data_IF_268586368519
#
_entry.id   IF_268586368519
#
_cell.length_a   1.000
_cell.length_b   1.000
_cell.length_c   1.000
_cell.angle_alpha   90.00
_cell.angle_beta   90.00
_cell.angle_gamma   90.00
#
_symmetry.space_group_name_H-M   'P 1'
#
loop_
_entity.id
_entity.type
_entity.pdbx_description
1 polymer ?
#
# COMPACT_ATOMS: atom_id res chain seq x y z
N UNK A 1 14.03 5.63 6.69
CA UNK A 1 14.39 6.49 5.72
C UNK A 1 13.37 6.02 4.57
N UNK A 2 13.05 7.06 4.01
CA UNK A 2 11.93 6.97 2.32
C UNK A 2 12.80 7.37 1.53
N UNK A 3 13.67 6.32 1.22
CA UNK A 3 14.55 6.72 -0.45
C UNK A 3 13.15 6.87 -1.40
N UNK A 4 13.50 7.67 -2.57
CA UNK A 4 12.64 7.95 -3.90
C UNK A 4 13.79 7.90 -4.88
N UNK A 5 13.72 7.47 -5.84
CA UNK A 5 14.44 7.45 -6.74
C UNK A 5 13.44 7.40 -8.43
N UNK A 6 14.09 8.66 -9.31
CA UNK A 6 12.98 8.22 -10.42
C UNK A 6 14.31 8.73 -11.71
N UNK A 7 14.51 7.53 -12.09
CA UNK A 7 15.46 8.12 -13.28
C UNK A 7 14.32 8.02 -14.78
N UNK A 8 15.12 9.08 -15.59
CA UNK A 8 14.24 8.87 -17.16
C UNK A 8 15.12 9.30 -18.04
N UNK A 9 15.24 8.36 -19.28
CA UNK A 9 15.70 8.72 -20.68
C UNK A 9 14.98 8.93 -21.73
N UNK A 10 15.11 9.77 -22.26
CA UNK A 10 15.01 10.25 -23.38
C UNK A 10 15.40 9.66 -24.77
N UNK A 11 15.81 8.66 -25.63
CA UNK A 11 16.50 8.38 -26.65
C UNK A 11 15.83 9.51 -28.04
N UNK A 12 16.90 9.39 -28.87
CA UNK A 12 16.73 10.27 -29.90
C UNK A 12 15.66 9.76 -30.91
N UNK A 13 15.19 8.42 -30.87
CA UNK A 13 14.23 7.68 -31.82
C UNK A 13 12.83 7.97 -31.20
N UNK A 14 12.69 9.21 -30.66
CA UNK A 14 11.34 9.52 -29.31
C UNK A 14 10.65 9.04 -28.35
N UNK A 15 11.69 7.29 -28.23
CA UNK A 15 11.22 6.41 -27.09
C UNK A 15 11.61 7.42 -25.33
N UNK A 16 11.12 7.03 -24.91
CA UNK A 16 11.39 7.33 -23.53
C UNK A 16 11.21 5.76 -22.52
N UNK A 17 11.84 5.85 -21.68
CA UNK A 17 12.18 5.01 -20.41
C UNK A 17 12.49 5.50 -19.03
N UNK A 18 11.42 4.74 -18.20
CA UNK A 18 11.52 5.28 -17.06
C UNK A 18 11.39 4.34 -15.81
N UNK A 19 12.28 4.45 -15.10
CA UNK A 19 12.25 3.20 -13.68
C UNK A 19 11.98 4.51 -12.51
N UNK A 20 10.93 4.05 -11.85
CA UNK A 20 10.71 4.55 -10.35
C UNK A 20 10.85 3.65 -8.85
N UNK A 21 11.88 3.96 -8.63
CA UNK A 21 11.82 2.99 -6.67
C UNK A 21 11.20 4.31 -5.84
N UNK A 22 10.44 3.50 -5.33
CA UNK A 22 9.90 4.67 -3.59
C UNK A 22 9.60 3.51 -2.36
N UNK A 23 9.84 3.82 -1.31
CA UNK A 23 9.75 3.11 -0.50
C UNK A 23 8.75 4.30 0.62
N UNK A 24 7.51 3.91 0.89
CA UNK A 24 6.41 4.89 1.65
C UNK A 24 6.46 4.32 2.65
N UNK A 25 5.52 4.90 3.46
CA UNK A 25 5.46 4.49 5.31
C UNK A 25 3.40 4.90 5.52
N UNK A 26 2.83 3.82 5.60
CA UNK A 26 2.02 3.89 5.97
C UNK A 26 1.69 3.75 7.67
N UNK A 27 1.29 4.84 8.08
CA UNK A 27 1.17 4.81 9.93
C UNK A 27 -0.45 4.51 10.27
N UNK A 28 -0.58 3.15 11.26
CA UNK A 28 -1.45 3.03 11.51
C UNK A 28 -2.25 4.33 12.22
N UNK A 29 -3.60 4.57 11.94
CA UNK A 29 -4.64 5.20 12.26
C UNK A 29 -4.89 5.09 13.98
N UNK A 30 -4.86 6.50 14.33
CA UNK A 30 -5.06 6.46 15.99
C UNK A 30 -6.16 5.00 16.62
N UNK A 31 -7.46 5.03 15.79
CA UNK A 31 -8.32 4.09 16.55
C UNK A 31 -7.74 2.69 16.10
N UNK A 32 -6.55 2.12 15.32
CA UNK A 32 -6.00 1.08 14.83
C UNK A 32 -5.23 0.66 16.61
N UNK A 33 -4.37 1.74 16.90
CA UNK A 33 -3.82 1.78 17.89
C UNK A 33 -4.69 1.56 19.75
N UNK A 34 -5.89 1.61 19.26
CA UNK A 34 -7.15 1.98 20.64
C UNK A 34 -6.98 0.42 21.22
N UNK A 35 -6.99 0.54 23.09
CA UNK A 35 -6.64 -1.45 22.94
C UNK A 35 -8.11 -1.09 23.73
N UNK A 36 -9.07 -0.65 23.50
CA UNK A 36 -10.59 -0.80 24.26
C UNK A 36 -11.76 -1.09 23.18
N UNK A 37 -12.53 -1.60 23.74
CA UNK A 37 -13.15 -2.48 23.05
C UNK A 37 -14.72 -1.14 22.72
N UNK A 38 -14.63 -0.74 21.57
CA UNK A 38 -15.47 -0.10 21.01
C UNK A 38 -16.13 -0.90 20.51
N UNK A 39 -17.90 -0.76 20.48
CA UNK A 39 -19.11 -0.74 20.08
C UNK A 39 -19.40 -0.49 18.85
N UNK A 40 -19.47 -1.14 17.71
CA UNK A 40 -19.65 -0.04 16.22
C UNK A 40 -20.94 -0.71 16.35
N UNK A 41 -21.60 -1.69 16.61
CA UNK A 41 -23.41 -2.20 16.21
C UNK A 41 -23.58 -3.34 17.28
N UNK A 42 -24.77 -3.35 17.38
CA UNK A 42 -25.30 -4.32 18.53
C UNK A 42 -24.36 -5.85 18.14
N UNK A 43 -24.01 -6.31 17.13
CA UNK A 43 -23.49 -7.50 16.92
C UNK A 43 -21.46 -7.35 16.83
N UNK A 44 -20.99 -6.29 16.78
CA UNK A 44 -19.52 -6.08 16.10
C UNK A 44 -19.17 -5.37 17.50
N UNK A 45 -18.07 -5.26 17.44
CA UNK A 45 -16.99 -4.59 18.81
C UNK A 45 -15.59 -4.74 17.78
N UNK A 46 -15.57 -3.57 17.92
CA UNK A 46 -13.57 -3.69 17.80
C UNK A 46 -13.02 -3.23 18.35
N UNK A 47 -11.59 -3.75 18.62
CA UNK A 47 -10.51 -3.72 19.17
C UNK A 47 -9.46 -3.14 18.39
N UNK A 48 -8.89 -2.12 18.59
CA UNK A 48 -7.53 -1.48 18.35
C UNK A 48 -5.89 -2.71 18.88
N UNK A 49 -4.77 -2.48 18.30
CA UNK A 49 -3.78 -3.29 18.87
C UNK A 49 -2.67 -1.80 18.82
N UNK A 50 -2.47 -1.59 20.16
CA UNK A 50 -1.60 -0.62 20.08
C UNK A 50 0.31 -1.37 19.78
N UNK A 51 0.28 -2.51 19.69
CA UNK A 51 1.75 -3.54 19.06
C UNK A 51 1.68 -2.77 17.81
N UNK A 52 1.07 -2.21 16.95
CA UNK A 52 0.54 -2.41 15.08
C UNK A 52 2.00 -1.79 14.56
N UNK A 53 2.98 -2.05 14.03
CA UNK A 53 3.81 -1.29 13.56
C UNK A 53 3.55 -0.66 12.00
N UNK A 54 3.94 0.20 12.17
CA UNK A 54 3.92 1.02 10.83
C UNK A 54 4.00 -0.33 9.54
N UNK A 55 3.48 0.10 8.23
CA UNK A 55 3.54 -0.52 7.19
C UNK A 55 4.54 0.26 6.30
N UNK A 56 5.80 -0.62 5.55
CA UNK A 56 6.87 -0.15 4.52
C UNK A 56 6.30 -0.84 3.16
N UNK A 57 5.92 0.24 2.27
CA UNK A 57 5.49 -0.27 1.09
C UNK A 57 6.46 0.31 0.01
N UNK A 58 7.53 -1.04 -0.43
CA UNK A 58 8.41 -0.54 -1.51
C UNK A 58 7.34 -0.41 -2.72
N UNK A 59 8.18 0.39 -3.35
CA UNK A 59 7.27 0.11 -5.00
C UNK A 59 8.65 0.37 -6.13
N UNK A 60 8.20 -0.05 -7.50
CA UNK A 60 9.36 -0.47 -8.35
C UNK A 60 8.34 -0.49 -9.88
N UNK A 61 8.68 1.06 -10.95
CA UNK A 61 8.08 0.70 -11.33
C UNK A 61 8.68 1.43 -12.86
N UNK A 62 8.59 0.28 -14.21
CA UNK A 62 9.50 0.60 -15.34
C UNK A 62 8.30 0.65 -16.02
N UNK A 63 8.56 1.52 -17.17
CA UNK A 63 7.81 2.59 -18.31
C UNK A 63 8.54 2.53 -18.95
N UNK A 64 7.81 2.28 -20.45
CA UNK A 64 8.80 2.49 -21.47
C UNK A 64 7.19 2.84 -22.58
N UNK A 65 7.84 4.04 -23.50
CA UNK A 65 6.79 4.93 -24.27
C UNK A 65 7.59 4.57 -25.53
N UNK A 66 7.45 3.89 -26.69
CA UNK A 66 7.72 3.84 -27.99
C UNK A 66 6.84 4.84 -28.67
N UNK A 67 7.58 5.55 -29.39
CA UNK A 67 6.77 6.45 -30.32
C UNK A 67 7.88 6.04 -31.81
N UNK A 68 6.38 5.79 -32.80
CA UNK A 68 6.48 5.87 -34.17
C UNK A 68 5.58 6.37 -34.71
N UNK A 69 6.00 7.16 -35.78
CA UNK A 69 5.59 7.85 -36.57
C UNK A 69 4.07 9.26 -35.68
N UNK A 70 2.85 9.00 -36.29
CA UNK A 70 1.76 9.34 -35.46
C UNK A 70 1.29 8.55 -34.16
N UNK A 71 2.53 7.41 -33.99
CA UNK A 71 1.81 6.37 -32.99
C UNK A 71 2.37 6.67 -32.08
N UNK A 72 1.56 6.51 -30.48
CA UNK A 72 2.35 6.06 -29.17
C UNK A 72 2.01 4.56 -28.82
N UNK A 73 2.76 3.58 -28.44
CA UNK A 73 2.86 2.72 -27.73
C UNK A 73 3.48 2.69 -26.13
N UNK A 74 2.69 2.09 -24.95
CA UNK A 74 3.39 2.60 -23.64
C UNK A 74 3.47 1.24 -23.36
N UNK A 75 4.29 0.88 -22.64
CA UNK A 75 4.56 -0.42 -21.87
C UNK A 75 4.60 -0.09 -20.23
N UNK A 76 3.77 -0.78 -19.10
CA UNK A 76 4.35 -0.40 -17.86
C UNK A 76 4.29 -1.51 -16.83
N UNK A 77 5.25 -2.15 -16.12
CA UNK A 77 5.75 -2.97 -15.22
C UNK A 77 5.34 -2.26 -13.90
N UNK A 78 5.16 -2.96 -12.71
CA UNK A 78 5.27 -2.37 -11.80
C UNK A 78 4.33 -4.05 -10.94
N UNK A 79 6.04 -3.80 -9.09
CA UNK A 79 6.07 -4.20 -8.58
C UNK A 79 5.76 -3.79 -7.17
N UNK A 80 5.63 -4.22 -6.09
CA UNK A 80 4.54 -3.63 -5.03
C UNK A 80 5.10 -4.69 -3.57
N UNK A 81 5.53 -4.68 -2.66
CA UNK A 81 5.63 -4.85 -1.70
C UNK A 81 5.47 -4.53 -0.52
N UNK A 82 4.78 -5.08 0.58
CA UNK A 82 3.92 -4.19 1.64
C UNK A 82 4.88 -5.16 3.06
N UNK A 83 5.49 -4.72 3.58
CA UNK A 83 5.93 -5.36 5.00
C UNK A 83 4.95 -4.75 6.12
N UNK A 84 4.80 -5.66 6.97
CA UNK A 84 3.79 -5.38 8.20
C UNK A 84 2.76 -5.17 7.75
N UNK A 85 1.90 -5.58 7.19
CA UNK A 85 0.97 -5.77 6.54
C UNK A 85 -0.06 -5.71 7.71
N UNK A 86 -1.29 -4.64 7.61
CA UNK A 86 -2.00 -4.44 8.53
C UNK A 86 -2.94 -4.70 8.36
N UNK A 87 -3.74 -6.15 8.28
CA UNK A 87 -4.91 -6.39 7.61
C UNK A 87 -6.21 -6.73 9.29
N UNK A 88 -7.32 -6.67 8.38
CA UNK A 88 -8.21 -6.96 9.36
C UNK A 88 -8.93 -8.15 9.64
N UNK A 89 -8.53 -8.58 10.56
CA UNK A 89 -9.22 -10.32 11.24
C UNK A 89 -10.98 -9.67 11.64
N UNK A 90 -11.06 -10.87 11.63
CA UNK A 90 -12.62 -10.89 12.21
C UNK A 90 -12.60 -12.45 13.51
N UNK A 91 -13.05 -12.28 14.55
CA UNK A 91 -12.99 -13.40 15.33
C UNK A 91 -14.41 -13.47 16.06
N UNK A 92 -14.75 -14.59 16.96
CA UNK A 92 -15.75 -14.68 17.84
C UNK A 92 -15.57 -14.10 19.15
N UNK A 93 -16.06 -13.34 19.54
CA UNK A 93 -15.77 -12.76 21.30
C UNK A 93 -16.81 -13.08 21.86
N UNK A 94 -18.26 -13.34 21.80
CA UNK A 94 -19.45 -13.86 22.34
C UNK A 94 -20.47 -14.61 21.29
N UNK A 95 -21.14 -15.28 21.95
CA UNK A 95 -22.60 -15.49 21.04
C UNK A 95 -23.38 -14.50 20.67
N UNK A 96 -22.99 -14.36 19.29
CA UNK A 96 -23.73 -13.23 18.20
C UNK A 96 -22.97 -12.43 17.78
N UNK A 97 -21.74 -12.24 18.86
CA UNK A 97 -20.94 -10.65 18.68
C UNK A 97 -19.56 -11.29 18.39
N UNK A 98 -19.35 -10.44 16.81
CA UNK A 98 -18.04 -10.42 16.08
C UNK A 98 -17.16 -9.37 16.52
N UNK A 99 -15.81 -9.87 16.82
CA UNK A 99 -14.76 -8.94 17.20
C UNK A 99 -13.39 -8.91 16.25
N UNK A 100 -13.79 -7.28 15.26
CA UNK A 100 -12.69 -6.73 14.97
C UNK A 100 -11.74 -6.53 14.81
N UNK A 101 -10.47 -6.93 14.70
CA UNK A 101 -9.26 -6.31 15.21
C UNK A 101 -7.95 -6.46 14.02
N UNK A 102 -6.14 -6.32 14.64
CA UNK A 102 -5.68 -6.14 13.57
C UNK A 102 -4.26 -6.46 13.75
#
# INVERSE_FOLDING_TARGET
LFPTVHFSYNTPKENQFMASYSRRIQRPRGWYLEPFITWSDAYNVRRGNPDLLPEYIDSYELSHILKFGRNTFSVDAYYRVTNNKIERIRSVYQENIFLRTY
#
